data_IF_537798132903
#
_entry.id   IF_537798132903
#
_cell.length_a   1.000
_cell.length_b   1.000
_cell.length_c   1.000
_cell.angle_alpha   90.00
_cell.angle_beta   90.00
_cell.angle_gamma   90.00
#
_symmetry.space_group_name_H-M   'P 1'
#
loop_
_entity.id
_entity.type
_entity.pdbx_description
1 polymer ?
#
# COMPACT_ATOMS: atom_id res chain seq x y z
N UNK A 1 -2.98 3.77 -4.75
CA UNK A 1 -2.99 4.43 -3.73
C UNK A 1 -4.34 5.27 -4.40
N UNK A 2 -5.05 5.85 -3.80
CA UNK A 2 -6.32 6.58 -4.53
C UNK A 2 -7.75 5.86 -4.59
N UNK A 3 -7.55 4.43 -4.03
CA UNK A 3 -8.82 3.77 -4.69
C UNK A 3 -8.54 2.71 -3.90
N UNK A 4 -9.08 2.78 -2.31
CA UNK A 4 -8.62 2.09 -1.08
C UNK A 4 -10.12 1.18 -0.72
N UNK A 5 -11.15 1.82 -1.26
CA UNK A 5 -12.67 1.64 -0.63
C UNK A 5 -12.70 -0.24 -0.29
N UNK A 6 -12.39 -1.54 -0.56
CA UNK A 6 -12.48 -2.25 -0.58
C UNK A 6 -11.57 -3.32 0.30
N UNK A 7 -10.49 -1.91 0.27
CA UNK A 7 -9.02 -2.48 1.47
C UNK A 7 -9.85 -2.15 2.69
N UNK A 8 -10.36 -0.65 2.64
CA UNK A 8 -10.85 -0.29 4.11
C UNK A 8 -11.88 -0.80 4.75
N UNK A 9 -12.62 -1.58 3.33
CA UNK A 9 -13.88 -1.99 4.32
C UNK A 9 -13.27 -3.55 4.80
N UNK A 10 -12.33 -3.92 4.56
CA UNK A 10 -12.40 -5.03 5.18
C UNK A 10 -11.44 -5.03 6.34
N UNK A 11 -10.78 -3.63 6.38
CA UNK A 11 -9.59 -3.58 7.64
C UNK A 11 -10.70 -2.95 8.56
N UNK A 12 -11.79 -2.40 7.79
CA UNK A 12 -12.63 -1.82 8.99
C UNK A 12 -13.37 -3.20 9.64
N UNK A 13 -14.07 -4.13 8.76
CA UNK A 13 -14.50 -5.57 9.28
C UNK A 13 -13.59 -6.64 10.34
N UNK A 14 -12.06 -6.03 10.01
CA UNK A 14 -11.46 -6.74 11.34
C UNK A 14 -11.00 -5.93 12.35
N UNK A 15 -11.18 -4.68 12.33
CA UNK A 15 -11.42 -4.19 13.63
C UNK A 15 -12.17 -3.99 14.07
N UNK A 16 -13.84 -4.22 14.12
CA UNK A 16 -14.94 -4.35 14.58
C UNK A 16 -14.99 -5.62 15.47
N UNK A 17 -13.66 -6.41 15.41
CA UNK A 17 -13.55 -7.43 16.47
C UNK A 17 -12.75 -6.87 17.95
N UNK A 18 -12.63 -5.37 17.59
CA UNK A 18 -11.83 -4.92 19.18
C UNK A 18 -12.74 -3.61 19.49
N UNK A 19 -13.33 -3.11 18.69
CA UNK A 19 -14.48 -1.88 18.90
C UNK A 19 -15.39 -1.28 17.78
N UNK A 20 -16.57 -1.61 18.92
CA UNK A 20 -17.45 -1.13 17.74
C UNK A 20 -17.83 0.71 17.40
N UNK A 21 -16.79 1.21 17.94
CA UNK A 21 -16.28 2.57 17.81
C UNK A 21 -15.67 2.66 16.67
N UNK A 22 -15.83 2.41 15.53
CA UNK A 22 -15.06 2.75 14.28
C UNK A 22 -15.79 3.06 13.10
N UNK A 23 -15.36 3.56 12.37
CA UNK A 23 -15.76 4.07 10.74
C UNK A 23 -14.73 4.02 9.81
N UNK A 24 -15.05 4.24 8.45
CA UNK A 24 -14.62 4.62 7.40
C UNK A 24 -14.90 6.18 7.54
N UNK A 25 -13.91 6.96 7.39
CA UNK A 25 -13.75 8.24 6.84
C UNK A 25 -14.21 9.02 5.39
N UNK A 26 -14.46 10.36 4.66
CA UNK A 26 -15.12 10.32 3.79
C UNK A 26 -13.60 10.29 2.79
N UNK A 27 -11.90 10.77 3.30
CA UNK A 27 -10.74 10.36 2.84
C UNK A 27 -10.53 8.90 2.48
N UNK A 28 -11.30 7.49 3.07
CA UNK A 28 -11.29 6.24 2.62
C UNK A 28 -10.58 5.89 4.29
N UNK A 29 -9.95 6.42 5.12
CA UNK A 29 -9.39 6.42 5.95
C UNK A 29 -10.20 5.14 7.29
N UNK A 30 -9.41 4.02 7.54
CA UNK A 30 -10.45 3.46 8.49
C UNK A 30 -9.91 3.84 10.17
N UNK A 31 -10.71 4.43 10.45
CA UNK A 31 -10.63 4.81 12.43
C UNK A 31 -11.36 3.53 13.54
N UNK A 32 -10.56 3.80 14.61
CA UNK A 32 -11.35 3.06 15.60
C UNK A 32 -10.98 4.19 16.81
N UNK A 33 -11.87 3.57 17.83
CA UNK A 33 -11.70 4.21 18.87
C UNK A 33 -11.67 3.00 20.38
N UNK A 34 -11.17 3.04 21.06
CA UNK A 34 -11.09 2.13 22.12
C UNK A 34 -10.60 2.64 23.63
N UNK A 35 -11.46 3.39 24.51
CA UNK A 35 -11.08 4.45 25.53
C UNK A 35 -10.85 3.18 26.50
N UNK A 36 -10.11 4.03 27.22
CA UNK A 36 -9.72 3.86 28.77
C UNK A 36 -10.92 4.22 30.00
N UNK A 37 -10.32 3.64 31.20
CA UNK A 37 -11.14 4.27 32.18
C UNK A 37 -10.46 5.82 32.60
N UNK A 38 -11.07 6.80 33.08
CA UNK A 38 -10.95 7.91 33.38
C UNK A 38 -10.04 9.08 32.41
N UNK A 39 -9.66 9.77 32.48
CA UNK A 39 -9.11 11.08 32.04
C UNK A 39 -7.37 10.58 31.60
N UNK A 40 -7.31 9.93 30.16
CA UNK A 40 -5.72 9.48 30.04
C UNK A 40 -5.38 10.30 28.82
N UNK A 41 -4.18 10.66 28.58
CA UNK A 41 -3.86 10.69 27.34
C UNK A 41 -3.94 9.99 25.94
N UNK A 42 -4.08 10.36 24.67
CA UNK A 42 -4.62 9.74 23.62
C UNK A 42 -3.59 9.58 22.74
N UNK A 43 -3.24 8.00 22.39
CA UNK A 43 -2.20 7.22 21.70
C UNK A 43 -3.02 6.62 20.50
N UNK A 44 -2.46 7.43 19.00
CA UNK A 44 -2.68 7.05 17.81
C UNK A 44 -2.07 6.02 17.38
N UNK A 45 -2.40 4.47 16.91
CA UNK A 45 -1.50 3.63 16.08
C UNK A 45 -2.01 3.74 14.76
N UNK A 46 -0.99 4.17 14.21
CA UNK A 46 -0.86 4.39 12.79
C UNK A 46 -0.38 3.21 11.72
N UNK A 47 -1.26 3.25 10.49
CA UNK A 47 -0.32 2.04 9.63
C UNK A 47 -1.28 2.24 8.26
N UNK A 48 -0.47 2.42 6.81
CA UNK A 48 -1.16 2.62 5.70
C UNK A 48 -1.67 0.96 5.39
N UNK A 49 -2.75 1.22 4.50
CA UNK A 49 -3.28 0.37 3.61
C UNK A 49 -3.42 0.42 2.32
N UNK A 50 -3.03 1.34 1.54
CA UNK A 50 -2.33 2.00 0.27
C UNK A 50 -1.79 0.89 -0.39
N UNK A 51 -1.07 0.94 -1.78
CA UNK A 51 0.16 0.41 -2.19
C UNK A 51 0.44 1.19 -3.77
N UNK A 52 1.80 0.79 -3.84
CA UNK A 52 2.07 1.37 -5.27
C UNK A 52 1.35 0.92 -6.48
N UNK A 53 1.61 1.41 -7.11
CA UNK A 53 0.37 0.53 -8.82
C UNK A 53 0.96 2.01 -9.52
N UNK A 54 0.13 1.32 -10.65
CA UNK A 54 -0.25 2.05 -12.18
C UNK A 54 -1.36 2.83 -12.15
N UNK A 55 -1.75 3.60 -13.50
CA UNK A 55 -2.64 4.48 -13.43
C UNK A 55 -2.71 4.08 -15.17
N UNK A 56 -3.96 3.83 -15.90
CA UNK A 56 -4.52 3.74 -17.00
C UNK A 56 -4.30 5.64 -17.67
N UNK A 57 -3.33 5.66 -18.36
CA UNK A 57 -3.03 7.16 -18.82
C UNK A 57 -3.70 7.87 -20.14
N UNK A 58 -3.37 6.36 -21.13
CA UNK A 58 -4.01 6.54 -22.44
C UNK A 58 -4.20 4.98 -23.20
N UNK A 59 -4.81 5.02 -24.43
CA UNK A 59 -5.45 3.86 -24.84
C UNK A 59 -4.76 3.96 -26.20
N UNK A 60 -3.71 3.14 -26.91
CA UNK A 60 -3.12 3.21 -28.31
C UNK A 60 -4.03 2.81 -29.36
N UNK A 61 -3.91 3.34 -30.41
CA UNK A 61 -4.69 2.36 -31.52
C UNK A 61 -4.35 1.08 -32.10
N UNK A 62 -3.60 0.35 -31.33
CA UNK A 62 -2.89 -0.99 -31.29
C UNK A 62 -3.64 -1.42 -30.54
N UNK A 63 -4.32 -1.23 -28.98
CA UNK A 63 -4.66 -1.45 -27.95
C UNK A 63 -3.42 -1.88 -26.81
N UNK A 64 -2.30 -1.04 -27.04
CA UNK A 64 -0.96 -0.96 -26.03
C UNK A 64 -2.09 0.23 -24.69
N UNK A 65 -2.07 -0.34 -23.45
CA UNK A 65 -2.14 1.05 -22.19
C UNK A 65 -0.75 1.34 -22.11
N UNK A 66 -1.11 3.14 -22.07
CA UNK A 66 -0.03 3.62 -21.53
C UNK A 66 -0.35 3.90 -20.16
N UNK A 67 1.08 4.24 -19.24
CA UNK A 67 0.64 4.27 -17.89
C UNK A 67 0.81 5.56 -16.83
N UNK A 68 0.41 5.65 -16.04
CA UNK A 68 1.41 7.04 -14.88
C UNK A 68 1.57 6.07 -13.91
N UNK A 69 2.63 6.81 -12.82
CA UNK A 69 3.13 6.02 -11.36
C UNK A 69 2.10 6.70 -11.13
N UNK A 70 1.69 5.52 -9.72
CA UNK A 70 0.78 5.82 -8.33
C UNK A 70 1.74 5.37 -7.62
N UNK A 71 1.88 6.29 -6.63
CA UNK A 71 3.27 6.31 -5.69
C UNK A 71 4.63 6.44 -6.57
N UNK A 72 5.47 5.29 -5.41
CA UNK A 72 6.91 5.02 -6.17
C UNK A 72 7.26 3.72 -6.91
N UNK A 73 6.85 2.84 -7.59
CA UNK A 73 7.15 1.89 -8.08
C UNK A 73 8.12 2.24 -8.64
N UNK A 74 9.64 0.76 -8.05
CA UNK A 74 10.47 0.63 -8.79
C UNK A 74 10.34 0.03 -10.21
N UNK A 75 10.78 0.86 -11.22
CA UNK A 75 10.49 0.55 -12.84
C UNK A 75 11.54 -0.30 -13.36
N UNK A 76 12.59 -0.64 -12.21
CA UNK A 76 13.60 -1.32 -12.29
C UNK A 76 13.10 -3.29 -12.26
N UNK A 77 11.99 -3.21 -12.03
CA UNK A 77 11.29 -4.56 -11.64
C UNK A 77 10.09 -4.76 -12.33
N UNK A 78 9.61 -3.81 -13.25
CA UNK A 78 8.24 -3.71 -13.85
C UNK A 78 7.88 -4.06 -15.15
N UNK A 79 9.44 -4.62 -15.77
CA UNK A 79 8.92 -5.78 -17.04
C UNK A 79 9.18 -6.66 -17.04
N UNK A 80 8.10 -7.35 -17.70
CA UNK A 80 7.12 -8.59 -17.87
C UNK A 80 6.35 -9.17 -16.64
N UNK A 81 6.27 -7.93 -15.63
CA UNK A 81 4.68 -7.96 -14.33
C UNK A 81 4.02 -8.42 -15.21
N UNK A 82 3.66 -9.28 -14.20
CA UNK A 82 1.50 -9.67 -14.58
C UNK A 82 0.62 -8.49 -13.91
N UNK A 83 -0.05 -7.80 -14.74
CA UNK A 83 -0.87 -6.86 -13.74
C UNK A 83 -2.68 -7.25 -14.43
N UNK A 84 -2.88 -6.52 -13.45
CA UNK A 84 -4.66 -6.40 -13.17
C UNK A 84 -4.75 -4.80 -13.28
N UNK A 85 -5.65 -4.85 -14.11
CA UNK A 85 -6.40 -3.50 -14.69
C UNK A 85 -7.66 -3.33 -14.04
N UNK A 86 -8.33 -2.49 -12.93
CA UNK A 86 -9.43 -2.63 -12.01
C UNK A 86 -10.30 -1.01 -13.00
N UNK A 87 -10.99 -1.51 -14.27
CA UNK A 87 -11.80 -0.80 -14.97
C UNK A 87 -13.61 -1.32 -14.50
N UNK A 88 -14.72 -1.12 -15.27
CA UNK A 88 -15.99 -1.91 -15.35
C UNK A 88 -15.68 -3.47 -15.64
N UNK A 89 -14.74 -3.97 -15.69
CA UNK A 89 -14.26 -5.44 -15.69
C UNK A 89 -13.03 -5.57 -15.25
N UNK A 90 -12.60 -6.75 -14.41
CA UNK A 90 -10.62 -6.68 -14.48
C UNK A 90 -10.02 -7.00 -15.80
N UNK A 91 -9.22 -6.43 -16.44
CA UNK A 91 -8.74 -6.73 -17.34
C UNK A 91 -7.01 -7.13 -16.79
N UNK A 92 -6.67 -8.33 -17.11
CA UNK A 92 -5.46 -8.81 -16.86
C UNK A 92 -4.29 -8.47 -18.17
N UNK A 93 -3.33 -8.29 -17.33
CA UNK A 93 -1.94 -8.01 -18.90
C UNK A 93 -0.82 -8.32 -18.30
N UNK A 94 0.30 -7.61 -19.07
CA UNK A 94 1.57 -7.84 -19.03
C UNK A 94 2.17 -6.68 -19.05
N UNK A 95 3.08 -6.04 -18.19
CA UNK A 95 3.82 -4.84 -18.41
C UNK A 95 5.23 -5.06 -19.83
N UNK A 96 4.87 -4.50 -20.90
CA UNK A 96 5.99 -4.39 -21.45
C UNK A 96 6.91 -3.24 -22.04
N UNK A 97 8.20 -3.21 -22.54
CA UNK A 97 9.19 -2.14 -22.24
C UNK A 97 9.69 -2.76 -23.99
N UNK A 98 10.32 -2.01 -24.40
CA UNK A 98 11.10 -2.12 -25.60
C UNK A 98 12.91 -3.04 -25.23
N UNK A 99 12.79 -4.10 -25.97
CA UNK A 99 13.79 -5.27 -25.81
C UNK A 99 15.25 -4.42 -25.60
N UNK A 100 15.81 -5.06 -25.11
CA UNK A 100 17.56 -4.26 -25.37
C UNK A 100 18.29 -4.02 -26.94
N UNK A 101 17.86 -5.06 -27.62
CA UNK A 101 18.32 -5.06 -28.71
C UNK A 101 17.29 -3.94 -29.80
N UNK A 102 16.14 -3.45 -29.35
CA UNK A 102 15.53 -2.36 -30.50
C UNK A 102 15.96 -1.05 -29.44
N UNK A 103 16.02 -1.06 -28.14
CA UNK A 103 16.37 0.35 -27.36
C UNK A 103 17.57 0.80 -27.66
N UNK A 104 17.73 2.15 -27.63
CA UNK A 104 19.24 2.76 -27.67
C UNK A 104 19.36 3.17 -26.50
N UNK A 105 20.57 2.86 -25.50
CA UNK A 105 21.02 2.96 -23.90
C UNK A 105 20.72 2.10 -23.24
N UNK A 106 21.34 1.87 -22.10
CA UNK A 106 21.02 0.76 -20.91
C UNK A 106 20.34 0.86 -20.07
N UNK A 107 19.81 2.60 -19.69
CA UNK A 107 18.98 2.97 -18.39
C UNK A 107 17.40 2.44 -18.46
N UNK A 108 17.03 2.31 -17.10
CA UNK A 108 16.43 2.15 -16.92
C UNK A 108 14.89 2.99 -17.23
N UNK A 109 13.80 1.99 -17.57
CA UNK A 109 12.96 2.62 -18.62
C UNK A 109 12.18 3.69 -17.99
N UNK A 110 11.35 5.31 -18.23
CA UNK A 110 10.91 6.00 -18.18
C UNK A 110 9.30 5.20 -17.71
N UNK A 111 8.33 6.15 -16.93
CA UNK A 111 7.02 5.35 -17.44
C UNK A 111 6.43 5.59 -17.85
N UNK A 112 6.97 6.49 -19.28
CA UNK A 112 6.29 6.91 -20.66
C UNK A 112 6.77 5.91 -21.37
N UNK A 113 7.69 5.05 -21.25
CA UNK A 113 8.13 3.93 -22.21
C UNK A 113 8.04 2.76 -21.94
N UNK A 114 6.90 2.66 -20.68
CA UNK A 114 6.07 1.70 -20.00
C UNK A 114 5.12 1.45 -20.84
N UNK A 115 4.06 0.38 -21.01
CA UNK A 115 3.03 -0.09 -21.93
C UNK A 115 2.86 -1.14 -21.24
N UNK A 116 1.47 -1.75 -21.38
CA UNK A 116 0.66 -2.82 -21.14
C UNK A 116 0.58 -3.72 -22.01
N UNK A 117 0.16 -5.09 -22.35
CA UNK A 117 -0.28 -5.49 -23.39
C UNK A 117 -1.29 -6.33 -22.53
N UNK A 118 -2.42 -5.93 -23.38
CA UNK A 118 -3.56 -7.57 -22.77
C UNK A 118 -4.12 -8.43 -23.72
N UNK A 119 -3.74 -7.96 -25.20
CA UNK A 119 -4.24 -8.81 -25.83
C UNK A 119 -5.80 -8.44 -27.02
N UNK A 120 -5.72 -7.40 -25.98
CA UNK A 120 -7.63 -6.42 -26.64
C UNK A 120 -7.04 -5.49 -27.71
N UNK A 121 -7.73 -5.59 -28.79
CA UNK A 121 -8.09 -4.52 -29.84
C UNK A 121 -8.18 -2.82 -28.58
N UNK A 122 -8.12 -2.04 -29.08
CA UNK A 122 -8.48 -0.80 -28.91
C UNK A 122 -10.35 -0.67 -28.20
N UNK A 123 -10.92 -1.17 -29.10
CA UNK A 123 -12.04 -1.03 -29.44
C UNK A 123 -13.15 -1.85 -27.61
N UNK A 124 -12.00 -2.91 -27.80
CA UNK A 124 -12.52 -3.64 -27.15
C UNK A 124 -11.76 -3.59 -25.62
N UNK A 125 -10.93 -2.34 -25.53
CA UNK A 125 -10.44 -1.76 -24.09
C UNK A 125 -11.69 -0.95 -23.44
N UNK A 126 -11.70 -0.05 -24.41
CA UNK A 126 -12.61 1.18 -24.57
C UNK A 126 -13.87 0.70 -23.67
N UNK A 127 -14.52 -0.42 -24.24
CA UNK A 127 -15.64 -1.18 -23.01
C UNK A 127 -15.63 -1.85 -21.84
N UNK A 128 -14.53 -2.30 -21.35
CA UNK A 128 -13.90 -2.11 -20.18
C UNK A 128 -13.45 -1.41 -19.13
N UNK A 129 -12.37 -1.04 -19.85
CA UNK A 129 -12.07 0.24 -18.66
C UNK A 129 -12.09 1.57 -19.71
N UNK A 130 -11.04 2.32 -18.58
CA UNK A 130 -11.38 3.90 -18.87
C UNK A 130 -10.04 4.47 -18.45
N UNK A 131 -9.64 5.70 -19.12
CA UNK A 131 -8.42 6.96 -18.36
C UNK A 131 -8.87 6.79 -16.82
N UNK A 132 -7.77 6.49 -16.18
CA UNK A 132 -8.20 6.92 -14.44
C UNK A 132 -7.72 5.48 -13.67
N UNK A 133 -8.46 4.05 -14.29
CA UNK A 133 -8.26 2.82 -13.79
C UNK A 133 -7.17 2.79 -13.36
N UNK A 134 -7.27 1.92 -12.08
CA UNK A 134 -5.97 1.83 -10.80
C UNK A 134 -5.80 0.33 -12.06
N UNK A 135 -4.01 0.23 -11.65
CA UNK A 135 -3.48 -1.18 -12.46
C UNK A 135 -3.01 -1.67 -11.10
N UNK A 136 -2.82 -2.65 -10.66
CA UNK A 136 -2.20 -3.49 -9.45
C UNK A 136 -1.38 -4.62 -10.21
N UNK A 137 -0.19 -4.99 -9.37
CA UNK A 137 0.99 -6.19 -9.49
C UNK A 137 0.11 -6.96 -9.22
N UNK A 138 0.12 -8.25 -9.90
CA UNK A 138 -0.29 -9.35 -9.75
C UNK A 138 1.07 -10.33 -8.73
N UNK A 139 0.57 -10.31 -7.66
CA UNK A 139 1.52 -10.88 -6.62
C UNK A 139 0.92 -11.91 -5.17
N UNK A 140 0.44 -12.57 -5.53
CA UNK A 140 0.07 -13.98 -4.91
C UNK A 140 1.20 -14.18 -3.69
N UNK A 141 0.46 -14.42 -2.18
CA UNK A 141 1.36 -14.69 -1.00
C UNK A 141 2.16 -15.98 -1.38
N UNK A 142 3.33 -15.82 -1.39
CA UNK A 142 4.01 -17.45 -1.34
C UNK A 142 4.97 -17.36 0.13
N UNK A 143 4.63 -18.64 1.15
CA UNK A 143 5.30 -18.84 1.83
C UNK A 143 6.62 -19.42 1.59
N UNK A 144 7.93 -18.87 1.63
CA UNK A 144 9.05 -19.06 1.44
C UNK A 144 9.89 -20.09 2.77
N UNK A 145 11.15 -20.47 2.39
CA UNK A 145 11.82 -21.09 3.30
C UNK A 145 11.92 -20.44 4.83
N UNK A 146 11.20 -21.36 6.07
CA UNK A 146 11.23 -20.90 7.55
C UNK A 146 10.12 -20.24 7.80
N UNK A 147 10.41 -19.13 8.04
CA UNK A 147 9.05 -17.94 8.61
C UNK A 147 9.30 -16.77 7.69
N UNK A 148 9.51 -17.10 6.65
CA UNK A 148 9.43 -15.68 5.23
C UNK A 148 8.21 -15.95 4.88
N UNK A 149 7.84 -14.91 4.02
CA UNK A 149 6.77 -14.47 3.14
C UNK A 149 6.89 -13.41 2.12
N UNK A 150 6.01 -14.03 1.15
CA UNK A 150 6.80 -12.97 0.03
C UNK A 150 5.05 -12.59 -0.85
N UNK A 151 4.68 -10.98 -0.74
CA UNK A 151 3.44 -10.55 -1.17
C UNK A 151 3.04 -9.61 -1.71
N UNK A 152 2.48 -9.27 -2.31
CA UNK A 152 2.33 -7.35 -2.58
C UNK A 152 1.73 -6.84 -1.99
N UNK A 153 1.65 -5.36 -1.49
CA UNK A 153 1.39 -4.56 -0.21
C UNK A 153 2.09 -5.16 1.18
N UNK A 154 2.81 -5.68 1.67
CA UNK A 154 2.97 -5.81 2.63
C UNK A 154 4.21 -4.37 2.98
N UNK A 155 4.01 -3.59 2.47
CA UNK A 155 4.26 -2.32 2.39
C UNK A 155 3.20 -1.81 2.19
N UNK A 156 1.89 -1.56 3.16
CA UNK A 156 2.37 -1.39 4.69
C UNK A 156 1.48 -2.28 5.22
N UNK A 157 0.34 -3.13 4.95
CA UNK A 157 -0.14 -4.19 5.44
C UNK A 157 0.34 -5.14 6.49
N UNK A 158 1.42 -5.08 6.72
CA UNK A 158 2.10 -5.68 7.42
C UNK A 158 2.11 -4.79 8.98
N UNK A 159 2.05 -3.97 8.82
CA UNK A 159 2.00 -2.84 10.11
C UNK A 159 0.28 -2.81 10.47
N UNK A 160 -1.24 -2.88 9.29
CA UNK A 160 -2.46 -2.81 9.69
C UNK A 160 -2.38 -4.38 10.54
N UNK A 161 -1.71 -5.49 10.26
CA UNK A 161 -1.75 -7.37 10.76
C UNK A 161 -1.12 -6.83 12.45
N UNK A 162 -0.07 -5.92 12.68
CA UNK A 162 0.81 -5.79 13.68
C UNK A 162 -0.26 -5.12 14.64
N UNK A 163 -0.97 -3.74 13.97
CA UNK A 163 -1.97 -3.01 14.96
C UNK A 163 -2.94 -4.47 15.55
N UNK A 164 -3.33 -5.15 14.58
CA UNK A 164 -4.78 -5.87 15.31
C UNK A 164 -4.29 -6.92 16.01
N UNK A 165 -2.59 -7.63 15.81
CA UNK A 165 -2.23 -8.56 16.96
C UNK A 165 -1.85 -7.41 18.33
N UNK A 166 -1.76 -6.67 18.21
CA UNK A 166 -1.67 -5.46 19.44
C UNK A 166 -2.81 -5.35 19.81
N UNK A 167 -3.68 -4.68 19.16
CA UNK A 167 -5.48 -5.36 19.63
C UNK A 167 -5.76 -6.29 20.75
N UNK A 168 -5.37 -7.77 19.72
CA UNK A 168 -5.67 -8.53 20.52
C UNK A 168 -5.13 -9.02 21.69
N UNK A 169 -3.86 -8.42 22.17
CA UNK A 169 -2.78 -8.74 22.88
C UNK A 169 -3.39 -7.90 24.35
N UNK A 170 -3.75 -6.55 23.72
CA UNK A 170 -4.64 -5.61 24.81
C UNK A 170 -5.66 -5.81 25.35
N UNK A 171 -6.70 -7.08 24.71
CA UNK A 171 -8.13 -7.31 24.88
C UNK A 171 -8.75 -7.10 26.21
N UNK A 172 -8.16 -7.79 27.13
CA UNK A 172 -8.51 -8.22 29.01
C UNK A 172 -7.30 -6.69 29.70
N UNK A 173 -7.37 -6.08 29.11
CA UNK A 173 -5.98 -4.98 29.92
C UNK A 173 -6.55 -3.34 29.93
N UNK A 174 -6.04 -3.29 31.15
CA UNK A 174 -6.39 -1.91 31.74
C UNK A 174 -5.47 -0.98 30.49
N UNK A 175 -5.87 -0.05 29.89
CA UNK A 175 -4.86 0.68 28.86
C UNK A 175 -4.70 1.89 29.80
N UNK A 176 -3.46 2.11 29.70
CA UNK A 176 -2.76 3.89 30.22
C UNK A 176 -3.39 5.04 29.26
N UNK A 177 -3.74 4.65 28.05
CA UNK A 177 -4.08 5.67 27.07
C UNK A 177 -5.21 5.26 26.54
N UNK A 178 -6.24 6.47 26.23
CA UNK A 178 -7.10 6.41 25.15
C UNK A 178 -6.55 6.17 23.89
N UNK A 179 -7.08 4.75 23.47
CA UNK A 179 -6.41 4.10 22.03
C UNK A 179 -6.97 4.55 20.98
N UNK A 180 -6.65 5.32 19.70
CA UNK A 180 -7.01 5.55 18.49
C UNK A 180 -6.43 4.79 17.68
N UNK A 181 -6.80 4.03 16.45
CA UNK A 181 -6.79 3.49 15.59
C UNK A 181 -6.75 3.85 13.87
N UNK A 182 -5.90 4.23 13.27
CA UNK A 182 -5.85 4.79 12.01
C UNK A 182 -5.73 3.75 11.14
N UNK A 183 -6.10 3.00 10.05
CA UNK A 183 -5.73 2.37 8.52
C UNK A 183 -5.68 3.64 7.74
N UNK A 184 -4.58 4.17 7.40
CA UNK A 184 -4.54 5.44 6.01
C UNK A 184 -4.24 5.32 5.23
N UNK A 185 -5.10 6.40 3.71
CA UNK A 185 -4.72 5.66 2.61
C UNK A 185 -4.00 6.99 1.87
N UNK A 186 -3.90 6.64 0.69
CA UNK A 186 -2.90 7.80 0.17
C UNK A 186 -1.31 7.88 0.61
N UNK A 187 -0.81 6.78 1.61
CA UNK A 187 0.25 7.44 1.89
C UNK A 187 1.66 7.37 0.96
N UNK A 188 1.20 6.47 0.07
CA UNK A 188 2.64 6.29 -0.95
C UNK A 188 2.43 7.31 -2.08
N UNK A 189 1.07 8.33 -2.05
CA UNK A 189 1.12 9.42 -3.17
C UNK A 189 0.98 10.70 -2.01
N UNK A 190 1.57 10.60 -0.81
CA UNK A 190 2.08 11.83 -0.21
C UNK A 190 1.31 12.17 1.61
N UNK A 191 1.52 11.29 1.83
CA UNK A 191 0.91 10.87 3.39
C UNK A 191 -0.57 11.82 3.89
N UNK A 192 -1.68 11.73 2.65
CA UNK A 192 -2.58 12.69 3.03
C UNK A 192 -3.76 11.80 3.48
N UNK A 193 -3.80 10.67 4.00
CA UNK A 193 -4.81 10.26 4.54
C UNK A 193 -4.42 10.48 6.26
N UNK A 194 -2.75 9.97 6.63
CA UNK A 194 -2.57 9.63 8.22
C UNK A 194 -2.22 11.60 8.24
N UNK A 195 -2.37 12.69 8.05
CA UNK A 195 -2.44 13.99 7.53
C UNK A 195 -3.71 14.41 8.44
N UNK A 196 -4.76 13.87 7.43
CA UNK A 196 -6.59 14.24 7.69
C UNK A 196 -6.77 13.70 9.54
N UNK A 197 -5.56 12.14 9.05
CA UNK A 197 -6.62 11.77 10.54
C UNK A 197 -5.80 12.13 12.11
N UNK A 198 -4.40 12.69 11.45
CA UNK A 198 -3.71 13.35 12.81
C UNK A 198 -4.44 14.55 13.17
N UNK A 199 -5.05 15.29 12.48
CA UNK A 199 -5.74 16.88 12.52
C UNK A 199 -6.98 16.61 13.28
N UNK A 200 -7.18 15.45 12.80
CA UNK A 200 -9.07 15.19 12.93
C UNK A 200 -8.96 14.57 14.45
N UNK A 201 -8.02 13.38 14.78
CA UNK A 201 -8.40 12.88 16.07
C UNK A 201 -7.37 13.54 17.38
N UNK A 202 -6.26 14.48 16.90
CA UNK A 202 -5.61 15.45 18.10
C UNK A 202 -4.67 14.31 18.79
N UNK A 203 -4.07 13.50 18.46
CA UNK A 203 -3.34 12.89 19.23
C UNK A 203 -2.57 13.65 20.18
N UNK A 204 -2.43 13.02 21.33
CA UNK A 204 -0.92 13.51 22.37
C UNK A 204 0.13 12.61 22.27
N UNK A 205 0.18 11.21 21.37
CA UNK A 205 1.21 10.28 20.67
C UNK A 205 1.01 9.90 19.59
N UNK A 206 1.93 10.01 18.86
CA UNK A 206 1.45 8.76 17.90
C UNK A 206 2.99 7.45 17.50
N UNK A 207 2.23 6.65 17.28
CA UNK A 207 2.82 5.06 16.98
C UNK A 207 2.71 4.92 15.44
N UNK A 208 3.13 5.47 14.47
CA UNK A 208 3.81 4.93 13.20
C UNK A 208 3.70 4.07 13.05
N UNK A 209 3.43 2.85 12.55
CA UNK A 209 3.89 1.35 11.81
C UNK A 209 4.15 1.19 10.42
N UNK A 210 5.49 1.18 9.87
CA UNK A 210 5.98 0.89 8.37
C UNK A 210 6.71 0.10 8.66
N UNK A 211 7.44 -0.72 7.33
CA UNK A 211 8.03 -1.49 6.77
C UNK A 211 9.51 -0.62 6.45
N UNK A 212 10.60 -1.10 6.68
CA UNK A 212 12.09 -0.93 6.51
C UNK A 212 12.86 -1.64 5.83
N UNK A 213 13.50 -1.48 5.37
CA UNK A 213 14.84 -1.57 4.23
C UNK A 213 15.49 -3.22 4.98
N UNK A 214 15.21 -4.37 5.06
CA UNK A 214 16.40 -5.09 5.33
C UNK A 214 17.92 -5.45 4.20
N UNK A 215 18.79 -5.82 5.09
CA UNK A 215 20.06 -5.65 4.45
C UNK A 215 20.26 -6.62 3.98
N UNK A 216 20.72 -6.84 2.32
CA UNK A 216 21.05 -7.39 0.98
C UNK A 216 22.45 -7.37 0.99
N UNK A 217 22.84 -8.48 -0.05
CA UNK A 217 23.85 -8.28 -0.51
C UNK A 217 24.44 -6.59 -1.45
N UNK A 218 25.35 -6.12 -0.84
CA UNK A 218 25.63 -4.74 -1.25
C UNK A 218 24.65 -3.46 -1.09
N UNK A 219 23.92 -4.00 0.28
CA UNK A 219 23.08 -2.77 0.40
C UNK A 219 23.94 -1.99 1.71
N UNK A 220 23.88 -0.82 1.99
CA UNK A 220 23.84 0.62 2.25
C UNK A 220 23.99 -0.07 4.22
N UNK A 221 24.94 -0.55 4.55
CA UNK A 221 24.42 -0.97 6.31
C UNK A 221 24.07 0.17 7.01
N UNK A 222 23.89 1.51 6.94
CA UNK A 222 24.12 2.44 7.79
C UNK A 222 22.27 2.86 7.48
N UNK A 223 22.10 2.32 6.30
CA UNK A 223 20.77 2.61 5.86
C UNK A 223 19.63 1.13 6.08
N UNK A 224 20.25 -0.03 6.06
CA UNK A 224 19.73 -1.10 6.55
C UNK A 224 19.37 -2.15 7.43
N UNK A 225 18.84 -2.96 8.02
CA UNK A 225 18.66 -3.46 9.40
C UNK A 225 18.93 -4.97 8.94
N UNK A 226 19.22 -5.63 9.80
CA UNK A 226 19.45 -7.15 9.73
C UNK A 226 18.04 -8.00 10.11
N UNK A 227 17.36 -8.36 9.50
CA UNK A 227 15.74 -9.25 9.73
C UNK A 227 16.29 -10.22 10.27
N UNK A 228 15.36 -10.40 11.20
CA UNK A 228 15.03 -11.05 12.73
C UNK A 228 16.02 -10.84 13.95
N UNK A 229 16.19 -9.31 14.14
CA UNK A 229 16.67 -8.55 14.96
C UNK A 229 15.66 -7.70 15.55
N UNK A 230 15.09 -7.91 15.59
CA UNK A 230 13.60 -7.18 16.28
C UNK A 230 13.34 -5.95 15.80
N UNK A 231 12.30 -5.07 15.95
CA UNK A 231 11.76 -3.66 15.07
C UNK A 231 12.65 -2.63 15.03
N UNK A 232 13.14 -1.85 13.98
CA UNK A 232 13.39 -0.54 13.60
C UNK A 232 12.57 0.43 14.70
N UNK A 233 13.41 1.49 15.52
CA UNK A 233 13.02 2.66 15.92
C UNK A 233 13.41 3.88 14.86
N UNK A 234 12.57 4.51 14.72
CA UNK A 234 12.57 5.78 13.81
C UNK A 234 12.19 7.32 14.93
N UNK A 235 13.25 8.02 15.16
CA UNK A 235 13.29 9.11 15.55
C UNK A 235 12.97 10.41 14.86
N UNK A 236 12.89 10.31 13.24
CA UNK A 236 12.53 11.69 12.72
C UNK A 236 11.91 11.17 11.69
N UNK A 237 11.77 12.22 10.85
CA UNK A 237 10.50 12.06 10.18
C UNK A 237 11.73 11.58 8.98
N UNK A 238 11.50 10.09 8.39
CA UNK A 238 12.14 9.78 6.99
C UNK A 238 12.76 10.85 5.70
#
# INVERSE_FOLDING_TARGET
SGDERSASEIALSMLKSYTDDCSIDDFGNVIGHIKSTGNKPKLLLDAHIDRVGLIVSFIDDNGFIKVGAVGGPDRRVLAAQSVTIHGKEKVKGVVSVLPPHVKSGDGVPKIEEIVIDTGYTKQELESRIELGDRITFDCEPVAMLGTRYCAGALDDRCGVASILVALEMLKSKELAFDLDVSFTTQEETGESGAKIAVYDLDPDYILEMDVSFAKTPDSDRAKCADMSKGVMIGLAPS
#
